data_IF_911542538566
#
_entry.id   IF_911542538566
#
_cell.length_a   1.000
_cell.length_b   1.000
_cell.length_c   1.000
_cell.angle_alpha   90.00
_cell.angle_beta   90.00
_cell.angle_gamma   90.00
#
_symmetry.space_group_name_H-M   'P 1'
#
loop_
_entity.id
_entity.type
_entity.pdbx_description
1 polymer ?
#
# COMPACT_ATOMS: atom_id res chain seq x y z
N UNK A 1 -1.72 17.56 -26.03
CA UNK A 1 -3.32 17.70 -26.24
C UNK A 1 -3.27 16.63 -24.91
N UNK A 2 -4.29 17.30 -24.23
CA UNK A 2 -4.98 16.57 -23.50
C UNK A 2 -6.18 15.12 -23.92
N UNK A 3 -6.22 14.08 -23.91
CA UNK A 3 -7.08 13.10 -24.43
C UNK A 3 -8.50 13.53 -24.68
N UNK A 4 -9.20 13.32 -25.41
CA UNK A 4 -10.46 13.22 -25.16
C UNK A 4 -11.11 12.96 -24.46
N UNK A 5 -11.03 11.16 -24.20
CA UNK A 5 -11.40 10.64 -22.88
C UNK A 5 -10.96 10.99 -21.62
N UNK A 6 -10.22 11.99 -21.33
CA UNK A 6 -9.73 12.62 -20.47
C UNK A 6 -10.69 13.70 -20.26
N UNK A 7 -11.62 14.43 -20.50
CA UNK A 7 -12.94 15.35 -20.38
C UNK A 7 -14.43 14.40 -20.39
N UNK A 8 -14.50 15.47 -19.45
CA UNK A 8 -16.45 14.97 -19.17
C UNK A 8 -17.20 15.37 -20.40
N UNK A 9 -18.09 14.81 -21.43
CA UNK A 9 -18.87 13.35 -20.87
C UNK A 9 -17.93 12.09 -21.36
N UNK A 10 -16.95 12.77 -22.34
CA UNK A 10 -16.44 11.71 -23.13
C UNK A 10 -15.35 10.19 -22.19
N UNK A 11 -15.44 10.71 -21.09
CA UNK A 11 -14.54 9.59 -20.15
C UNK A 11 -15.43 8.85 -19.58
N UNK A 12 -16.42 9.40 -18.81
CA UNK A 12 -17.70 8.53 -18.84
C UNK A 12 -18.26 7.34 -19.06
N UNK A 13 -18.32 7.98 -20.86
CA UNK A 13 -18.26 7.60 -21.96
C UNK A 13 -17.59 6.35 -22.28
N UNK A 14 -16.53 6.41 -22.33
CA UNK A 14 -15.10 5.22 -22.27
C UNK A 14 -15.04 4.33 -20.88
N UNK A 15 -15.49 4.97 -19.72
CA UNK A 15 -15.98 4.05 -18.58
C UNK A 15 -16.67 3.20 -18.74
N UNK A 16 -17.74 3.66 -19.00
CA UNK A 16 -18.83 3.05 -19.44
C UNK A 16 -19.05 1.68 -20.48
N UNK A 17 -18.01 1.91 -21.87
CA UNK A 17 -17.90 1.05 -22.30
C UNK A 17 -17.04 -0.10 -22.52
N UNK A 18 -16.34 0.12 -21.14
CA UNK A 18 -15.17 -0.52 -20.73
C UNK A 18 -15.28 -1.79 -19.89
N UNK A 19 -16.75 -1.07 -19.48
CA UNK A 19 -17.43 -2.20 -18.48
C UNK A 19 -18.67 -2.57 -19.11
N UNK A 20 -19.34 -1.93 -20.18
CA UNK A 20 -20.30 -2.80 -20.97
C UNK A 20 -19.50 -4.06 -21.92
N UNK A 21 -18.49 -3.73 -22.12
CA UNK A 21 -17.36 -4.87 -22.61
C UNK A 21 -16.99 -5.88 -21.70
N UNK A 22 -16.63 -5.74 -20.77
CA UNK A 22 -16.16 -6.76 -19.81
C UNK A 22 -17.66 -7.57 -19.13
N UNK A 23 -18.74 -6.67 -19.19
CA UNK A 23 -20.15 -7.45 -18.91
C UNK A 23 -20.38 -8.43 -20.12
N UNK A 24 -20.12 -7.95 -21.41
CA UNK A 24 -20.26 -9.22 -22.81
C UNK A 24 -18.92 -9.71 -22.45
N UNK A 25 -18.22 -9.88 -22.08
CA UNK A 25 -17.17 -10.92 -22.07
C UNK A 25 -17.66 -11.89 -20.58
N UNK A 26 -18.19 -11.59 -19.80
CA UNK A 26 -18.27 -12.48 -18.42
C UNK A 26 -19.48 -13.81 -18.56
N UNK A 27 -20.33 -13.62 -19.73
CA UNK A 27 -20.76 -14.84 -20.00
C UNK A 27 -20.11 -15.99 -21.39
N UNK A 28 -19.37 -15.25 -21.78
CA UNK A 28 -18.03 -15.71 -23.23
C UNK A 28 -17.23 -16.56 -22.35
N UNK A 29 -16.44 -16.12 -20.92
CA UNK A 29 -15.75 -16.79 -19.93
C UNK A 29 -16.28 -18.05 -19.04
N UNK A 30 -17.73 -17.46 -18.95
CA UNK A 30 -18.11 -18.46 -18.13
C UNK A 30 -18.69 -20.15 -18.92
N UNK A 31 -18.98 -19.67 -20.21
CA UNK A 31 -18.80 -20.80 -21.18
C UNK A 31 -17.65 -21.67 -21.25
N UNK A 32 -16.99 -20.64 -21.81
CA UNK A 32 -15.49 -21.44 -21.63
C UNK A 32 -14.81 -21.98 -20.47
N UNK A 33 -15.09 -21.45 -19.67
CA UNK A 33 -14.82 -22.53 -17.96
C UNK A 33 -15.81 -23.49 -17.51
N UNK A 34 -16.77 -23.45 -18.07
CA UNK A 34 -17.55 -24.54 -18.02
C UNK A 34 -17.77 -25.33 -19.06
N UNK A 35 -17.27 -25.70 -20.46
CA UNK A 35 -16.56 -26.58 -21.59
C UNK A 35 -15.53 -27.24 -21.13
N UNK A 36 -14.83 -26.95 -20.04
CA UNK A 36 -13.48 -27.68 -19.86
C UNK A 36 -12.39 -27.12 -20.08
N UNK A 37 -12.53 -25.74 -19.92
CA UNK A 37 -11.22 -24.70 -20.41
C UNK A 37 -10.41 -24.56 -18.82
N UNK A 38 -9.54 -24.60 -18.77
CA UNK A 38 -8.51 -24.70 -17.70
C UNK A 38 -8.90 -23.09 -16.97
N UNK A 39 -8.80 -23.04 -15.50
CA UNK A 39 -9.09 -21.75 -15.09
C UNK A 39 -7.26 -21.17 -15.08
N UNK A 40 -7.12 -19.82 -14.50
CA UNK A 40 -6.05 -19.54 -14.56
C UNK A 40 -5.26 -20.25 -13.04
N UNK A 41 -6.33 -20.50 -11.62
CA UNK A 41 -5.63 -21.72 -11.02
C UNK A 41 -6.85 -22.52 -10.69
N UNK A 42 -6.13 -23.94 -10.58
CA UNK A 42 -7.66 -24.95 -10.61
C UNK A 42 -8.05 -24.94 -8.94
N UNK A 43 -7.91 -24.54 -8.00
CA UNK A 43 -7.95 -24.01 -6.65
C UNK A 43 -8.88 -23.12 -7.03
N UNK A 44 -9.30 -22.31 -7.74
CA UNK A 44 -10.37 -21.17 -7.89
C UNK A 44 -11.72 -21.50 -8.10
N UNK A 45 -13.06 -21.02 -7.72
CA UNK A 45 -14.22 -21.04 -7.63
C UNK A 45 -14.25 -19.90 -9.10
N UNK A 46 -15.28 -20.37 -9.51
CA UNK A 46 -15.59 -19.33 -11.26
C UNK A 46 -16.03 -18.18 -10.67
N UNK A 47 -16.51 -17.67 -9.54
CA UNK A 47 -16.87 -16.22 -9.07
C UNK A 47 -15.25 -15.81 -8.71
N UNK A 48 -14.16 -16.56 -8.24
CA UNK A 48 -13.17 -15.88 -8.06
C UNK A 48 -12.18 -15.86 -9.33
N UNK A 49 -12.62 -16.52 -10.69
CA UNK A 49 -12.11 -16.22 -12.11
C UNK A 49 -12.62 -15.42 -12.82
N UNK A 50 -14.06 -15.42 -12.05
CA UNK A 50 -14.30 -13.91 -13.39
C UNK A 50 -14.21 -12.74 -12.81
N UNK A 51 -14.49 -12.59 -11.55
CA UNK A 51 -13.94 -11.15 -11.46
C UNK A 51 -12.72 -10.57 -10.81
N UNK A 52 -11.67 -11.98 -11.06
CA UNK A 52 -10.06 -11.34 -11.64
C UNK A 52 -9.75 -11.15 -12.88
N UNK A 53 -10.69 -12.37 -14.06
CA UNK A 53 -10.69 -11.38 -15.47
C UNK A 53 -11.54 -9.58 -15.65
N UNK A 54 -12.06 -9.79 -14.48
CA UNK A 54 -12.89 -8.50 -15.12
C UNK A 54 -11.88 -7.35 -14.37
N UNK A 55 -11.15 -7.28 -13.56
CA UNK A 55 -10.47 -6.58 -12.67
C UNK A 55 -9.14 -5.92 -13.91
N UNK A 56 -8.69 -7.08 -14.50
CA UNK A 56 -7.78 -7.50 -15.36
C UNK A 56 -7.95 -6.43 -16.54
N UNK A 57 -8.87 -6.64 -16.58
CA UNK A 57 -9.60 -5.41 -17.78
C UNK A 57 -9.73 -3.75 -17.21
N UNK A 58 -9.98 -3.77 -16.24
CA UNK A 58 -10.32 -2.38 -15.73
C UNK A 58 -9.53 -1.67 -14.73
N UNK A 59 -8.04 -2.16 -14.08
CA UNK A 59 -7.33 -1.59 -13.46
C UNK A 59 -6.40 -0.90 -14.15
N UNK A 60 -6.16 -0.78 -15.40
CA UNK A 60 -5.44 0.43 -16.13
C UNK A 60 -6.44 1.38 -16.31
N UNK A 61 -7.46 1.11 -16.46
CA UNK A 61 -8.35 2.56 -16.93
C UNK A 61 -7.90 4.27 -16.56
N UNK A 62 -7.59 4.09 -15.20
CA UNK A 62 -6.85 5.10 -14.89
C UNK A 62 -5.82 5.51 -15.85
N UNK A 63 -4.98 5.04 -16.22
CA UNK A 63 -4.11 5.12 -17.14
C UNK A 63 -4.53 6.01 -18.37
N UNK A 64 -5.79 5.40 -18.95
CA UNK A 64 -6.20 5.86 -19.95
C UNK A 64 -7.14 7.21 -19.88
N UNK A 65 -7.64 7.48 -18.92
CA UNK A 65 -8.39 8.35 -18.45
C UNK A 65 -7.90 9.33 -17.63
N UNK A 66 -7.16 9.34 -16.84
CA UNK A 66 -6.22 10.33 -16.07
C UNK A 66 -7.46 10.58 -14.85
N UNK A 67 -8.22 9.66 -14.28
CA UNK A 67 -9.16 9.51 -13.44
C UNK A 67 -8.34 8.64 -11.98
N UNK A 68 -7.46 9.22 -11.43
CA UNK A 68 -6.85 8.11 -10.72
C UNK A 68 -7.58 7.99 -9.20
N UNK A 69 -8.52 7.98 -9.04
CA UNK A 69 -9.38 7.91 -8.43
C UNK A 69 -8.85 8.42 -7.02
N UNK A 70 -7.81 9.89 -6.78
CA UNK A 70 -7.54 10.10 -5.79
C UNK A 70 -8.40 11.32 -5.44
N UNK A 71 -8.23 11.95 -3.82
CA UNK A 71 -8.56 12.70 -3.35
C UNK A 71 -8.04 14.55 -3.60
N UNK A 72 -8.73 15.25 -3.68
CA UNK A 72 -7.99 16.66 -3.19
C UNK A 72 -8.08 16.67 -1.60
N UNK A 73 -6.42 16.67 -1.30
CA UNK A 73 -5.60 16.21 0.23
C UNK A 73 -5.74 17.64 0.95
N UNK A 74 -6.39 18.98 -0.02
CA UNK A 74 -6.90 20.20 0.50
C UNK A 74 -7.97 20.29 1.38
N UNK A 75 -8.94 19.42 1.00
CA UNK A 75 -10.26 19.81 0.95
C UNK A 75 -10.89 18.78 2.04
N UNK A 76 -11.68 19.17 3.40
CA UNK A 76 -11.96 18.47 4.54
C UNK A 76 -13.67 17.57 3.37
N UNK A 77 -13.74 16.87 4.14
CA UNK A 77 -15.12 15.56 3.73
C UNK A 77 -16.50 15.76 4.94
N UNK A 78 -17.09 15.94 4.36
CA UNK A 78 -18.55 16.05 5.29
C UNK A 78 -18.61 14.74 6.21
N UNK A 79 -18.86 14.66 7.59
CA UNK A 79 -19.44 13.70 8.39
C UNK A 79 -20.36 12.59 7.15
N UNK A 80 -21.11 12.89 6.71
CA UNK A 80 -21.85 12.11 5.82
C UNK A 80 -21.65 11.85 4.75
N UNK A 81 -20.38 12.23 3.95
CA UNK A 81 -19.87 11.00 3.12
C UNK A 81 -18.16 10.14 3.46
N UNK A 82 -17.99 10.83 4.87
CA UNK A 82 -17.14 9.82 5.41
C UNK A 82 -17.24 8.43 6.05
N UNK A 83 -18.83 7.66 5.30
CA UNK A 83 -19.11 6.65 5.91
C UNK A 83 -18.40 5.62 6.70
N UNK A 84 -19.38 6.51 7.60
CA UNK A 84 -19.14 6.26 9.53
C UNK A 84 -17.56 6.51 9.92
N UNK A 85 -16.48 6.75 8.95
CA UNK A 85 -15.13 7.02 9.72
C UNK A 85 -15.04 8.57 10.37
N UNK A 86 -14.08 9.10 10.95
CA UNK A 86 -14.07 10.86 11.14
C UNK A 86 -13.23 11.23 10.09
N UNK A 87 -13.20 12.05 9.93
CA UNK A 87 -12.31 13.23 8.98
C UNK A 87 -11.36 13.60 10.01
N UNK A 88 -10.19 13.91 9.68
CA UNK A 88 -8.99 14.13 11.10
C UNK A 88 -8.01 15.07 9.84
N UNK A 89 -7.82 16.36 10.44
CA UNK A 89 -6.08 16.73 10.06
C UNK A 89 -5.14 16.44 10.58
N UNK A 90 -3.97 16.31 9.92
CA UNK A 90 -3.02 16.12 10.25
C UNK A 90 -2.02 16.95 9.72
N UNK A 91 -1.28 17.35 10.99
CA UNK A 91 -0.74 18.83 10.92
C UNK A 91 0.85 18.30 10.30
N UNK A 92 1.96 19.10 9.59
CA UNK A 92 3.10 19.80 9.05
C UNK A 92 4.07 18.80 9.80
N UNK A 93 5.21 18.28 9.87
CA UNK A 93 6.58 17.73 10.50
C UNK A 93 7.06 19.08 10.79
N UNK A 94 7.72 19.50 11.94
CA UNK A 94 8.68 20.34 12.02
C UNK A 94 10.18 19.91 11.04
N UNK A 95 10.42 21.02 10.58
CA UNK A 95 11.62 20.95 9.17
C UNK A 95 12.85 19.90 10.10
N UNK A 96 13.16 20.46 11.46
CA UNK A 96 14.44 19.82 12.57
C UNK A 96 14.20 18.63 12.28
N UNK A 97 12.90 17.77 11.94
CA UNK A 97 12.90 16.23 12.47
C UNK A 97 12.94 15.79 10.79
N UNK A 98 13.00 16.29 9.85
CA UNK A 98 13.69 16.07 8.23
C UNK A 98 15.21 16.02 8.43
N UNK A 99 15.79 15.00 8.39
CA UNK A 99 17.12 14.72 8.26
C UNK A 99 17.84 13.33 7.72
N UNK A 100 18.91 13.66 7.20
CA UNK A 100 19.72 12.51 6.76
C UNK A 100 19.32 12.11 5.05
N UNK A 101 19.33 11.25 4.82
CA UNK A 101 18.95 11.01 3.41
C UNK A 101 17.62 11.28 2.49
N UNK A 102 16.76 11.37 3.25
CA UNK A 102 15.52 11.94 3.65
C UNK A 102 15.60 13.24 3.25
N UNK A 103 15.84 13.63 4.00
CA UNK A 103 16.62 15.19 3.46
C UNK A 103 16.77 15.74 2.52
N UNK A 104 18.30 14.88 1.92
CA UNK A 104 18.55 14.99 0.77
C UNK A 104 17.65 15.00 -0.69
N UNK A 105 17.14 13.77 -0.27
CA UNK A 105 15.69 13.74 -1.45
C UNK A 105 14.77 15.10 -1.83
N UNK A 106 14.08 15.11 -0.02
CA UNK A 106 13.38 16.13 -0.10
C UNK A 106 13.60 17.48 -0.68
N UNK A 107 15.12 17.91 -0.53
CA UNK A 107 15.33 19.00 -1.08
C UNK A 107 15.90 19.15 -2.47
N UNK A 108 16.04 17.81 -3.13
CA UNK A 108 16.52 17.79 -4.47
C UNK A 108 15.42 17.81 -4.95
N UNK A 109 14.52 17.05 -4.78
CA UNK A 109 12.87 17.13 -5.34
C UNK A 109 11.56 18.12 -5.20
N UNK A 110 12.64 19.30 -4.49
CA UNK A 110 11.21 20.08 -3.67
C UNK A 110 9.79 19.44 -3.29
N UNK A 111 10.35 18.24 -2.14
CA UNK A 111 9.44 17.96 -1.36
C UNK A 111 9.03 18.44 -0.12
N UNK A 112 8.24 18.96 0.19
CA UNK A 112 7.87 19.57 1.27
C UNK A 112 6.90 18.96 2.64
N UNK A 113 6.71 18.83 3.94
CA UNK A 113 5.95 18.30 4.37
C UNK A 113 4.62 19.56 4.88
N UNK A 114 3.62 18.93 4.58
CA UNK A 114 2.03 19.66 4.70
C UNK A 114 1.22 19.06 5.35
N UNK A 115 0.32 19.72 5.65
CA UNK A 115 -1.17 19.33 6.30
C UNK A 115 -1.77 18.72 5.47
N UNK A 116 -2.14 17.53 5.90
CA UNK A 116 -2.92 16.26 5.29
C UNK A 116 -4.30 15.90 6.00
N UNK A 117 -4.83 15.68 4.73
CA UNK A 117 -6.22 14.51 5.74
C UNK A 117 -5.97 12.74 6.45
N UNK A 118 -6.76 12.37 7.24
CA UNK A 118 -6.83 11.20 7.88
C UNK A 118 -7.84 10.78 8.10
N UNK A 119 -8.41 9.30 7.65
CA UNK A 119 -9.42 9.24 8.24
C UNK A 119 -9.61 7.82 9.19
N UNK A 120 -10.25 8.09 10.30
CA UNK A 120 -10.33 7.62 11.75
C UNK A 120 -11.34 6.72 11.42
N UNK A 121 -10.86 4.82 11.99
CA UNK A 121 -12.01 3.97 11.56
C UNK A 121 -11.94 3.17 13.13
N UNK A 122 -13.33 3.43 13.73
CA UNK A 122 -13.90 2.83 14.86
C UNK A 122 -13.91 3.89 16.12
N UNK A 123 -13.54 3.58 17.32
CA UNK A 123 -13.91 4.34 18.23
C UNK A 123 -13.41 5.87 18.02
N UNK A 124 -13.79 6.78 17.40
CA UNK A 124 -12.82 8.15 16.98
C UNK A 124 -13.98 9.61 17.77
N UNK A 125 -15.17 8.89 18.35
CA UNK A 125 -16.07 9.79 19.43
C UNK A 125 -16.55 10.67 17.61
N UNK A 126 -17.73 11.14 18.07
CA UNK A 126 -18.55 12.49 17.28
C UNK A 126 -18.87 13.83 17.95
N UNK A 127 -17.89 14.12 18.78
CA UNK A 127 -17.69 15.35 19.12
C UNK A 127 -16.76 16.84 18.30
N UNK A 128 -16.93 17.53 18.90
CA UNK A 128 -15.70 18.55 18.22
C UNK A 128 -14.33 17.98 18.32
N UNK A 129 -13.91 17.73 19.64
CA UNK A 129 -12.57 17.07 19.38
C UNK A 129 -12.00 15.92 19.18
N UNK A 130 -11.25 15.45 18.99
CA UNK A 130 -10.55 13.95 18.84
C UNK A 130 -9.83 13.83 20.30
N UNK A 131 -10.65 12.23 20.49
CA UNK A 131 -10.21 11.97 21.57
C UNK A 131 -8.75 11.33 21.89
N UNK A 132 -7.92 11.71 22.87
CA UNK A 132 -6.57 11.37 23.17
C UNK A 132 -6.75 10.16 23.46
N UNK A 133 -5.40 9.30 23.06
CA UNK A 133 -4.78 8.02 23.71
C UNK A 133 -5.07 7.47 25.06
N UNK A 134 -5.97 6.40 25.29
CA UNK A 134 -5.64 5.64 26.76
C UNK A 134 -4.17 4.76 27.10
N UNK A 135 -4.40 4.41 28.36
CA UNK A 135 -2.83 4.17 28.83
C UNK A 135 -3.00 2.95 28.21
N UNK A 136 -2.19 2.26 27.48
CA UNK A 136 -2.27 0.76 26.93
C UNK A 136 -2.84 0.45 25.64
N UNK A 137 -3.42 1.57 25.36
CA UNK A 137 -4.67 1.32 23.96
C UNK A 137 -3.68 1.53 22.97
N UNK A 138 -3.63 0.53 21.87
CA UNK A 138 -3.08 0.14 20.75
C UNK A 138 -3.99 0.92 19.84
N UNK A 139 -2.94 1.07 18.72
CA UNK A 139 -3.83 2.09 17.11
C UNK A 139 -3.02 1.52 16.08
N UNK A 140 -3.79 0.98 15.05
CA UNK A 140 -3.24 0.88 13.92
C UNK A 140 -3.09 2.31 12.81
N UNK A 141 -2.08 2.49 12.40
CA UNK A 141 -2.51 3.41 11.20
C UNK A 141 -1.84 2.53 9.98
N UNK A 142 -2.38 2.88 8.90
CA UNK A 142 -2.77 2.51 7.55
C UNK A 142 -2.46 3.17 5.81
N UNK A 143 -1.64 2.70 5.35
CA UNK A 143 -1.21 3.46 4.01
C UNK A 143 -1.88 2.54 3.09
N UNK A 144 -2.53 3.07 2.46
CA UNK A 144 -3.14 2.38 1.15
C UNK A 144 -1.85 1.98 0.24
N UNK A 145 -2.24 0.68 -0.48
CA UNK A 145 -1.75 0.57 -2.22
C UNK A 145 -2.47 1.73 -3.38
N UNK A 146 -1.78 1.19 -4.52
CA UNK A 146 -2.44 2.20 -5.72
C UNK A 146 -1.22 2.98 -6.67
N UNK A 147 0.14 1.84 -6.56
CA UNK A 147 1.51 2.18 -6.72
C UNK A 147 2.02 4.03 -7.25
N UNK A 148 1.69 4.50 -6.05
CA UNK A 148 1.80 6.04 -5.31
C UNK A 148 0.84 6.94 -6.66
N UNK A 149 0.25 6.63 -7.51
CA UNK A 149 -0.32 7.56 -8.35
C UNK A 149 -2.13 6.94 -8.52
N UNK A 150 -2.62 6.51 -7.45
CA UNK A 150 -3.85 5.78 -7.42
C UNK A 150 -4.22 5.65 -5.87
N UNK A 151 -5.86 5.64 -6.18
CA UNK A 151 -5.96 5.30 -4.45
C UNK A 151 -6.32 6.38 -3.77
N UNK A 152 -7.37 6.40 -2.83
CA UNK A 152 -7.43 7.08 -1.26
C UNK A 152 -7.65 6.47 -0.02
N UNK A 153 -6.88 7.62 0.77
CA UNK A 153 -7.66 6.58 2.25
C UNK A 153 -8.66 6.99 2.86
N UNK A 154 -9.95 7.43 1.90
CA UNK A 154 -11.52 7.91 2.18
C UNK A 154 -11.71 6.02 2.15
N UNK A 155 -12.83 5.99 3.25
CA UNK A 155 -13.49 5.08 3.65
C UNK A 155 -14.70 4.82 2.60
N UNK A 156 -14.73 4.45 1.15
CA UNK A 156 -15.04 4.41 0.10
C UNK A 156 -14.65 3.35 -1.04
N UNK A 157 -13.25 3.63 -0.46
CA UNK A 157 -11.82 2.84 -1.41
C UNK A 157 -11.51 1.37 -1.31
N UNK A 158 -11.13 0.28 -1.92
CA UNK A 158 -11.18 -1.05 -1.35
C UNK A 158 -10.43 -1.43 -0.54
N UNK A 159 -8.73 -0.49 -0.71
CA UNK A 159 -7.80 -0.70 0.58
C UNK A 159 -8.42 -0.60 2.25
N UNK A 160 -9.95 0.17 2.03
CA UNK A 160 -10.45 0.62 3.31
C UNK A 160 -10.88 -0.75 4.41
N UNK A 161 -10.99 -1.81 3.56
CA UNK A 161 -11.46 -3.26 3.85
C UNK A 161 -10.02 -3.55 4.79
N UNK A 162 -9.05 -3.25 4.88
CA UNK A 162 -7.87 -3.65 5.92
C UNK A 162 -7.87 -2.89 7.31
N UNK A 163 -8.17 -1.37 7.17
CA UNK A 163 -8.91 -1.43 8.52
C UNK A 163 -10.08 -1.46 8.97
N UNK A 164 -11.19 -1.52 8.34
CA UNK A 164 -11.87 -2.32 8.49
C UNK A 164 -11.87 -3.90 9.33
N UNK A 165 -11.16 -4.19 8.44
CA UNK A 165 -10.77 -6.12 8.92
C UNK A 165 -9.77 -6.64 10.13
N UNK A 166 -8.99 -5.33 10.45
CA UNK A 166 -8.85 -5.34 11.78
C UNK A 166 -9.33 -4.90 13.32
N UNK A 167 -10.86 -3.82 12.39
CA UNK A 167 -11.51 -3.36 13.95
C UNK A 167 -12.60 -5.13 13.94
N UNK A 168 -12.89 -5.18 12.68
CA UNK A 168 -13.48 -6.51 12.99
C UNK A 168 -13.64 -7.79 13.00
N UNK A 169 -11.95 -8.16 12.94
CA UNK A 169 -11.61 -9.59 13.54
C UNK A 169 -10.49 -9.33 14.90
N UNK A 170 -10.21 -8.32 15.21
CA UNK A 170 -8.84 -8.07 16.33
C UNK A 170 -9.73 -6.47 17.23
N UNK A 171 -11.17 -6.24 17.14
CA UNK A 171 -11.45 -5.81 18.27
C UNK A 171 -10.98 -5.70 19.81
N UNK A 172 -10.18 -6.74 20.42
CA UNK A 172 -9.94 -6.62 21.49
C UNK A 172 -8.79 -6.52 21.63
N UNK A 173 -7.84 -6.02 19.90
CA UNK A 173 -6.71 -6.13 20.12
C UNK A 173 -6.61 -4.21 19.68
N UNK A 174 -7.32 -3.93 18.65
CA UNK A 174 -7.45 -2.36 18.35
C UNK A 174 -8.95 -2.21 18.32
N UNK A 175 -9.13 -0.95 18.66
CA UNK A 175 -10.50 0.17 19.22
C UNK A 175 -10.81 0.99 18.16
N UNK A 176 -9.64 1.16 17.45
CA UNK A 176 -9.24 2.50 16.77
C UNK A 176 -8.11 2.29 15.18
N UNK A 177 -8.63 2.68 14.17
CA UNK A 177 -7.33 2.70 13.05
C UNK A 177 -7.17 3.96 12.38
N UNK A 178 -6.29 4.29 11.80
CA UNK A 178 -6.53 5.39 10.94
C UNK A 178 -5.42 5.20 9.41
N UNK A 179 -6.61 5.99 8.74
CA UNK A 179 -6.15 5.74 7.26
C UNK A 179 -5.07 7.31 6.69
N UNK A 180 -4.06 7.15 6.00
CA UNK A 180 -3.64 8.09 5.81
C UNK A 180 -3.64 8.68 4.53
N UNK A 181 -4.35 10.10 3.99
CA UNK A 181 -4.49 10.66 3.33
C UNK A 181 -3.16 11.16 2.25
N UNK A 182 -1.79 10.11 1.95
CA UNK A 182 -0.62 11.08 1.59
C UNK A 182 -0.72 11.39 0.18
N UNK A 183 -0.26 12.56 -0.21
CA UNK A 183 -0.37 13.10 -1.62
C UNK A 183 0.29 11.70 -2.56
N UNK A 184 -0.50 11.75 -3.53
CA UNK A 184 0.27 10.50 -4.88
C UNK A 184 1.08 11.31 -5.22
N UNK A 185 1.66 10.52 -6.65
CA UNK A 185 3.04 10.97 -7.31
C UNK A 185 2.01 10.93 -8.88
N UNK A 186 2.82 11.66 -9.58
CA UNK A 186 2.46 11.56 -10.87
C UNK A 186 3.36 12.22 -11.70
N UNK A 187 3.52 12.03 -13.30
CA UNK A 187 4.54 12.45 -13.74
C UNK A 187 3.89 12.64 -15.20
N UNK A 188 4.53 13.07 -16.06
CA UNK A 188 4.45 13.01 -17.26
C UNK A 188 3.44 11.63 -18.21
N UNK A 189 2.69 12.05 -19.07
CA UNK A 189 1.67 13.31 -19.55
C UNK A 189 0.90 14.28 -18.57
N UNK A 190 0.86 13.73 -16.61
CA UNK A 190 0.43 14.64 -16.20
C UNK A 190 0.83 15.62 -15.16
N UNK A 191 0.49 16.75 -14.73
CA UNK A 191 1.91 17.33 -13.90
C UNK A 191 2.40 16.99 -13.07
N UNK A 192 3.38 17.02 -13.30
CA UNK A 192 4.37 16.71 -12.19
C UNK A 192 4.38 17.05 -10.70
N UNK A 193 4.20 15.93 -9.59
CA UNK A 193 3.92 16.41 -8.39
C UNK A 193 3.98 14.90 -7.49
N UNK A 194 4.32 15.07 -5.81
CA UNK A 194 4.16 13.98 -5.22
C UNK A 194 5.50 13.30 -5.55
N UNK A 195 6.74 13.58 -6.41
CA UNK A 195 7.78 12.16 -6.08
C UNK A 195 7.85 12.02 -4.78
N UNK A 196 9.27 11.03 -4.88
CA UNK A 196 9.92 10.47 -3.53
C UNK A 196 10.88 11.95 -2.80
N UNK A 197 10.78 11.99 -1.40
CA UNK A 197 10.14 11.45 -0.30
C UNK A 197 8.44 11.50 -0.06
N UNK A 198 8.15 12.57 -0.57
CA UNK A 198 6.50 12.73 -0.39
C UNK A 198 5.58 12.07 0.38
N UNK A 199 5.67 10.66 0.20
CA UNK A 199 4.42 10.00 0.57
C UNK A 199 4.74 9.66 2.09
N UNK A 200 6.58 9.72 1.93
CA UNK A 200 6.94 8.85 3.36
C UNK A 200 7.08 10.45 4.56
N UNK A 201 7.28 11.52 4.25
CA UNK A 201 6.73 12.28 4.67
C UNK A 201 5.40 12.84 5.41
N UNK A 202 4.82 12.64 4.35
CA UNK A 202 2.89 12.07 4.37
C UNK A 202 2.63 11.26 5.81
N UNK A 203 3.43 10.16 5.39
CA UNK A 203 2.96 9.02 6.21
C UNK A 203 4.13 8.99 8.03
N UNK A 204 5.38 9.92 7.97
CA UNK A 204 5.73 10.36 9.44
C UNK A 204 4.80 11.25 9.92
N UNK A 205 3.91 12.38 9.30
CA UNK A 205 3.13 13.58 9.72
C UNK A 205 2.33 12.47 10.45
N UNK A 206 1.50 11.69 9.98
CA UNK A 206 0.72 10.71 10.78
C UNK A 206 0.87 9.90 11.89
N UNK A 207 2.41 9.41 11.89
CA UNK A 207 2.64 8.70 12.85
C UNK A 207 3.00 10.07 13.98
N UNK A 208 3.42 10.85 13.54
CA UNK A 208 3.61 11.63 14.65
C UNK A 208 2.33 12.60 15.03
N UNK A 209 1.60 12.85 14.57
CA UNK A 209 0.03 13.07 15.01
C UNK A 209 -0.16 12.40 16.10
N UNK A 210 -0.24 10.64 16.01
CA UNK A 210 -0.67 9.65 16.94
C UNK A 210 0.42 9.67 18.38
N UNK A 211 1.61 10.07 18.11
CA UNK A 211 2.22 9.77 19.26
C UNK A 211 1.97 10.65 20.18
N UNK A 212 2.82 12.17 19.27
CA UNK A 212 2.83 13.87 19.64
C UNK A 212 1.68 14.69 20.08
N UNK A 213 0.58 14.75 19.35
CA UNK A 213 -0.67 15.24 19.61
C UNK A 213 -2.01 13.93 20.21
N UNK A 214 -2.06 13.01 20.02
CA UNK A 214 -3.27 11.88 20.40
C UNK A 214 -2.21 11.27 21.55
N UNK A 215 -1.17 11.69 21.52
CA UNK A 215 -0.49 11.13 23.18
C UNK A 215 -0.60 9.22 23.15
N UNK A 216 -0.63 8.49 21.69
CA UNK A 216 0.29 7.14 21.53
C UNK A 216 1.10 6.78 22.20
N UNK A 217 1.39 5.79 22.82
CA UNK A 217 3.28 5.45 23.17
C UNK A 217 3.43 4.82 21.74
N UNK A 218 4.27 5.02 21.31
CA UNK A 218 5.27 4.56 20.21
C UNK A 218 5.04 2.85 20.06
N UNK A 219 5.19 2.23 21.11
CA UNK A 219 5.16 0.59 21.29
C UNK A 219 4.00 0.35 20.87
N UNK A 220 2.50 0.91 21.04
CA UNK A 220 1.11 1.22 21.01
C UNK A 220 0.76 1.10 19.28
N UNK A 221 1.43 2.23 18.55
CA UNK A 221 1.21 2.30 17.58
C UNK A 221 1.79 1.05 16.38
N UNK A 222 0.46 0.60 15.60
CA UNK A 222 1.02 -0.35 14.73
C UNK A 222 0.81 -0.08 13.18
N UNK A 223 1.85 0.01 12.23
CA UNK A 223 2.03 0.28 11.23
C UNK A 223 1.68 -0.42 10.08
N UNK A 224 0.93 -0.09 9.41
CA UNK A 224 0.23 -1.33 8.30
C UNK A 224 0.24 -0.42 6.80
N UNK A 225 0.69 -1.17 5.96
CA UNK A 225 0.02 -0.74 4.21
C UNK A 225 0.04 -2.16 3.51
N UNK A 226 -0.42 -1.78 2.13
CA UNK A 226 -0.77 -2.67 0.87
C UNK A 226 0.38 -1.71 -0.05
N UNK A 227 0.74 -3.04 -0.86
CA UNK A 227 1.20 -2.78 -2.46
C UNK A 227 2.24 -1.70 -1.75
N UNK A 228 2.09 -0.56 -2.81
CA UNK A 228 2.78 0.67 -2.51
C UNK A 228 2.73 1.43 -1.06
N UNK A 229 1.53 1.17 -0.53
CA UNK A 229 1.25 1.60 1.20
C UNK A 229 2.25 1.14 2.08
N UNK A 230 2.60 -0.74 1.21
CA UNK A 230 3.73 -1.36 2.00
C UNK A 230 5.35 -0.78 2.22
N UNK A 231 5.31 0.07 0.90
CA UNK A 231 6.68 0.65 0.68
C UNK A 231 6.86 1.70 1.54
N UNK A 232 5.92 2.23 1.63
CA UNK A 232 5.78 3.50 2.95
C UNK A 232 5.95 3.09 3.70
N UNK A 233 5.18 2.45 4.63
CA UNK A 233 4.97 2.18 5.96
C UNK A 233 6.67 1.60 5.89
N UNK A 234 7.21 0.63 5.21
CA UNK A 234 8.64 -0.03 5.57
C UNK A 234 9.66 1.18 5.23
N UNK A 235 9.20 2.29 4.74
CA UNK A 235 10.03 3.50 4.63
C UNK A 235 9.95 4.60 6.19
N UNK A 236 8.87 4.49 6.59
CA UNK A 236 8.41 5.26 7.76
C UNK A 236 9.26 4.55 9.14
N UNK A 237 9.04 2.78 9.00
CA UNK A 237 10.05 2.20 9.91
C UNK A 237 11.29 2.54 9.99
N UNK A 238 11.84 2.20 8.41
CA UNK A 238 13.52 2.78 8.77
C UNK A 238 13.72 4.09 8.94
N UNK A 239 13.37 4.75 8.71
CA UNK A 239 13.38 6.38 9.24
C UNK A 239 13.57 6.63 10.64
N UNK A 240 12.63 6.07 11.27
CA UNK A 240 12.34 5.92 12.26
C UNK A 240 13.47 5.36 13.10
N UNK A 241 13.92 4.48 12.96
CA UNK A 241 15.23 3.04 13.06
C UNK A 241 16.45 4.22 13.35
N UNK A 242 16.59 4.78 11.99
CA UNK A 242 17.82 5.11 11.44
C UNK A 242 18.13 6.85 12.30
N UNK A 243 17.30 7.12 12.59
CA UNK A 243 17.42 8.61 13.35
C UNK A 243 16.90 8.37 15.00
N UNK A 244 17.29 7.61 15.59
CA UNK A 244 16.79 7.55 17.28
C UNK A 244 17.38 8.86 17.74
N UNK A 245 17.54 9.32 17.78
CA UNK A 245 18.46 10.74 18.32
C UNK A 245 17.14 11.62 17.66
N UNK A 246 16.21 11.61 17.34
CA UNK A 246 15.08 12.53 17.00
C UNK A 246 14.23 12.05 17.97
N UNK A 247 13.88 10.98 18.72
CA UNK A 247 13.26 10.91 19.89
C UNK A 247 11.96 10.66 19.67
N UNK A 248 11.99 10.16 17.96
CA UNK A 248 10.14 9.39 17.58
C UNK A 248 10.03 7.96 18.18
N UNK A 249 10.89 7.70 18.63
CA UNK A 249 10.52 6.16 19.41
C UNK A 249 10.32 4.90 18.14
N UNK A 250 10.26 3.73 18.67
CA UNK A 250 9.73 2.26 17.47
C UNK A 250 8.62 2.38 17.67
N UNK A 251 7.66 2.36 16.63
CA UNK A 251 6.32 1.38 16.70
C UNK A 251 6.18 0.05 16.89
N UNK A 252 4.96 -0.20 17.79
CA UNK A 252 5.17 -1.83 18.01
C UNK A 252 4.75 -2.52 17.19
N UNK A 253 4.88 -2.86 15.80
CA UNK A 253 4.89 -3.34 14.73
C UNK A 253 4.65 -2.77 13.45
N UNK A 254 4.98 -3.78 12.39
CA UNK A 254 5.13 -3.35 10.96
C UNK A 254 4.22 -4.42 10.07
N UNK A 255 2.92 -4.26 9.24
CA UNK A 255 2.18 -5.45 8.92
C UNK A 255 2.48 -5.16 7.61
N UNK A 256 2.80 -5.71 6.54
CA UNK A 256 2.79 -5.41 5.06
C UNK A 256 2.29 -6.29 4.16
N UNK A 257 1.18 -5.65 3.39
CA UNK A 257 0.03 -6.45 2.87
C UNK A 257 0.68 -6.65 0.85
N UNK A 258 1.24 -8.06 0.12
CA UNK A 258 1.36 -7.70 -0.83
C UNK A 258 2.33 -6.55 -1.38
N UNK A 259 3.48 -6.53 -0.33
CA UNK A 259 4.27 -4.79 -0.57
C UNK A 259 4.80 -4.76 -1.23
N UNK A 260 5.02 -3.43 -2.19
CA UNK A 260 5.57 -3.28 -3.68
C UNK A 260 7.16 -3.05 -3.23
N UNK A 261 7.78 -4.12 -2.89
CA UNK A 261 9.03 -4.11 -2.46
C UNK A 261 10.22 -3.95 -3.40
N UNK A 262 9.76 -3.70 -4.62
CA UNK A 262 10.46 -3.69 -5.58
C UNK A 262 10.18 -2.89 -6.75
N UNK A 263 9.91 -1.41 -6.86
CA UNK A 263 9.10 -1.12 -7.72
C UNK A 263 9.95 -1.19 -8.87
N UNK A 264 11.45 -0.99 -9.18
CA UNK A 264 12.05 -1.45 -10.07
C UNK A 264 12.52 -2.17 -11.16
N UNK A 265 11.50 -3.38 -10.13
CA UNK A 265 11.47 -4.07 -11.72
C UNK A 265 12.77 -5.57 -11.70
N UNK A 266 13.50 -5.54 -10.38
CA UNK A 266 14.80 -6.20 -11.46
C UNK A 266 14.63 -7.90 -10.89
N UNK A 267 13.40 -8.20 -10.55
CA UNK A 267 12.83 -9.84 -10.60
C UNK A 267 12.59 -9.93 -12.21
N UNK A 268 11.92 -9.21 -12.72
CA UNK A 268 11.37 -9.38 -14.31
C UNK A 268 12.99 -9.66 -15.01
N UNK A 269 14.01 -9.84 -15.16
CA UNK A 269 14.57 -10.50 -16.19
C UNK A 269 14.82 -12.09 -15.51
N UNK A 270 14.41 -12.30 -14.33
CA UNK A 270 14.77 -13.85 -14.13
C UNK A 270 13.77 -14.94 -15.15
N UNK A 271 15.16 -15.90 -14.63
CA UNK A 271 13.92 -17.43 -15.41
C UNK A 271 13.05 -17.51 -14.73
N UNK A 272 11.63 -17.77 -14.97
CA UNK A 272 10.48 -18.37 -14.30
C UNK A 272 10.38 -17.25 -12.98
N UNK A 273 10.25 -15.70 -13.42
CA UNK A 273 9.81 -14.27 -12.78
C UNK A 273 8.47 -15.01 -12.82
N UNK A 274 7.90 -14.81 -11.18
CA UNK A 274 6.44 -14.81 -10.64
C UNK A 274 5.40 -13.91 -11.30
N UNK A 275 6.22 -12.87 -12.36
CA UNK A 275 5.82 -11.39 -12.88
C UNK A 275 4.91 -12.11 -14.02
N UNK A 276 5.94 -13.03 -14.66
CA UNK A 276 5.10 -13.80 -15.81
C UNK A 276 4.33 -14.88 -15.71
N UNK A 277 4.41 -15.63 -14.65
CA UNK A 277 3.62 -16.64 -14.34
C UNK A 277 2.65 -16.67 -14.15
N UNK A 278 2.31 -16.05 -12.95
CA UNK A 278 1.08 -15.24 -12.56
C UNK A 278 0.50 -14.12 -13.21
N UNK A 279 1.20 -13.91 -14.68
CA UNK A 279 0.38 -12.78 -15.56
C UNK A 279 -0.95 -12.56 -15.11
N UNK A 280 -1.34 -14.69 -15.52
CA UNK A 280 -2.65 -15.02 -15.88
C UNK A 280 -4.12 -15.08 -15.00
N UNK A 281 -3.26 -15.16 -13.29
CA UNK A 281 -3.85 -14.92 -12.29
C UNK A 281 -4.21 -13.76 -11.52
N UNK A 282 -3.27 -12.76 -11.67
CA UNK A 282 -3.12 -11.28 -10.90
C UNK A 282 -3.73 -10.60 -12.01
N UNK A 283 -4.13 -9.54 -10.96
CA UNK A 283 -4.22 -8.12 -12.16
C UNK A 283 -3.22 -6.93 -11.92
N UNK A 284 -2.64 -7.54 -10.73
CA UNK A 284 -1.41 -6.75 -10.79
C UNK A 284 -0.37 -6.92 -12.11
N UNK A 285 -0.19 -5.57 -13.42
CA UNK A 285 0.13 -6.51 -14.23
C UNK A 285 2.13 -6.56 -14.22
N UNK A 286 2.40 -7.31 -14.81
CA UNK A 286 4.11 -6.72 -14.71
C UNK A 286 4.71 -5.86 -15.26
N UNK A 287 5.73 -4.83 -15.02
CA UNK A 287 6.18 -3.47 -14.92
C UNK A 287 6.91 -3.96 -16.36
N UNK A 288 6.95 -4.08 -17.83
CA UNK A 288 7.64 -4.41 -18.76
C UNK A 288 6.65 -3.44 -19.71
N UNK A 289 5.43 -3.40 -19.70
CA UNK A 289 4.86 -2.40 -20.51
C UNK A 289 4.95 -0.86 -20.24
N UNK A 290 5.88 0.18 -20.59
CA UNK A 290 6.25 1.38 -20.57
C UNK A 290 4.80 2.06 -20.03
N UNK A 291 3.59 1.97 -20.52
CA UNK A 291 2.20 2.40 -20.39
C UNK A 291 1.50 1.91 -19.21
N UNK A 292 2.09 0.99 -18.50
CA UNK A 292 1.24 0.18 -17.19
C UNK A 292 1.72 1.22 -16.26
N UNK A 293 0.64 0.70 -15.32
CA UNK A 293 0.50 2.05 -14.05
C UNK A 293 1.44 1.53 -12.90
N UNK A 294 2.04 0.16 -13.37
CA UNK A 294 3.61 0.22 -12.09
C UNK A 294 4.59 1.15 -13.00
N UNK A 295 4.97 0.66 -14.34
CA UNK A 295 6.01 1.80 -14.42
C UNK A 295 5.35 3.06 -14.88
N UNK A 296 4.48 3.54 -14.97
CA UNK A 296 3.71 4.99 -14.30
C UNK A 296 4.66 5.56 -13.01
N UNK A 297 3.65 4.44 -12.05
CA UNK A 297 3.81 4.83 -11.01
C UNK A 297 5.88 4.84 -10.13
N UNK A 298 6.45 4.09 -10.38
CA UNK A 298 7.53 4.38 -10.63
C UNK A 298 8.44 5.41 -11.29
N UNK A 299 7.91 5.64 -12.52
CA UNK A 299 8.28 6.83 -12.96
C UNK A 299 7.90 8.37 -12.24
N UNK A 300 6.83 8.45 -11.89
CA UNK A 300 6.21 9.39 -11.31
C UNK A 300 7.01 9.57 -9.71
N UNK A 301 7.14 8.56 -9.03
CA UNK A 301 7.71 8.04 -7.76
C UNK A 301 9.07 8.66 -7.77
N UNK A 302 9.63 8.27 -9.02
CA UNK A 302 11.69 8.56 -8.72
C UNK A 302 11.89 10.30 -8.77
N UNK A 303 10.92 10.92 -9.41
CA UNK A 303 11.31 12.62 -9.47
C UNK A 303 12.77 12.60 -10.36
N UNK A 304 14.13 13.19 -9.16
CA UNK A 304 14.97 13.66 -9.77
C UNK A 304 15.92 12.07 -9.66
N UNK A 305 15.46 11.29 -8.84
CA UNK A 305 16.10 9.93 -8.55
C UNK A 305 16.60 8.92 -9.92
N UNK A 306 17.86 8.61 -10.22
CA UNK A 306 17.84 7.40 -11.47
C UNK A 306 17.30 6.17 -10.93
N UNK A 307 16.72 5.49 -12.23
CA UNK A 307 16.72 3.70 -11.76
C UNK A 307 17.52 2.97 -11.11
N UNK A 308 18.42 3.33 -11.58
CA UNK A 308 20.18 2.91 -11.11
C UNK A 308 20.10 2.89 -9.37
N UNK A 309 20.45 4.39 -9.17
CA UNK A 309 20.33 4.27 -7.61
C UNK A 309 18.78 4.11 -6.84
N UNK A 310 17.51 4.13 -7.52
CA UNK A 310 16.35 3.25 -6.99
C UNK A 310 17.09 2.06 -6.73
N UNK A 311 17.39 1.46 -7.39
CA UNK A 311 17.42 0.12 -7.18
C UNK A 311 18.65 -0.53 -5.97
N UNK A 312 19.60 0.71 -5.67
CA UNK A 312 20.46 0.43 -4.59
C UNK A 312 19.55 1.06 -3.45
N UNK A 313 18.49 1.78 -3.40
CA UNK A 313 18.25 2.30 -2.47
C UNK A 313 16.96 1.58 -1.44
N UNK A 314 17.48 1.25 0.29
CA UNK A 314 16.59 0.96 0.88
C UNK A 314 15.11 1.01 1.07
N UNK A 315 14.57 2.59 0.67
CA UNK A 315 13.67 2.79 1.02
C UNK A 315 12.65 2.91 0.17
N UNK A 316 13.41 2.73 -1.32
CA UNK A 316 12.63 2.80 -2.68
C UNK A 316 12.44 1.56 -2.69
N UNK A 317 13.58 0.43 -2.85
CA UNK A 317 13.24 -1.03 -3.37
C UNK A 317 14.04 -1.64 -2.46
N UNK A 318 13.26 -1.96 -1.30
CA UNK A 318 14.30 -2.59 -0.37
C UNK A 318 14.29 -4.10 -1.03
N UNK A 319 13.71 -4.59 -1.67
CA UNK A 319 13.13 -5.80 -2.43
C UNK A 319 14.41 -5.96 -3.37
N UNK A 320 14.89 -5.06 -4.25
CA UNK A 320 15.75 -5.00 -5.14
C UNK A 320 17.01 -6.25 -5.11
N UNK A 321 16.93 -6.92 -6.57
CA UNK A 321 18.26 -8.17 -6.35
C UNK A 321 19.67 -7.18 -6.83
N UNK A 322 19.75 -6.28 -7.02
CA UNK A 322 20.84 -5.47 -6.93
C UNK A 322 21.23 -4.51 -6.11
N UNK A 323 20.50 -4.72 -4.77
CA UNK A 323 21.22 -3.90 -3.34
C UNK A 323 22.26 -4.65 -3.10
N UNK A 324 23.47 -3.67 -3.06
CA UNK A 324 24.54 -4.53 -2.90
C UNK A 324 24.71 -5.47 -1.18
N UNK A 325 25.61 -6.40 -1.29
CA UNK A 325 25.58 -7.16 -0.49
C UNK A 325 25.91 -6.51 1.24
N UNK A 326 26.83 -5.10 1.20
CA UNK A 326 27.49 -4.00 2.54
C UNK A 326 26.32 -3.30 2.49
N UNK A 327 25.16 -2.96 1.46
CA UNK A 327 23.77 -2.00 2.28
C UNK A 327 22.84 -3.38 2.53
N UNK A 328 22.37 -4.20 1.72
CA UNK A 328 21.93 -5.64 2.57
C UNK A 328 21.88 -6.03 3.61
N UNK A 329 23.11 -5.92 4.18
CA UNK A 329 23.57 -6.94 5.38
C UNK A 329 22.87 -5.88 6.77
N UNK A 330 22.32 -6.83 7.65
CA UNK A 330 21.67 -5.96 8.37
C UNK A 330 20.83 -4.76 8.35
N UNK A 331 19.95 -4.58 7.60
CA UNK A 331 19.66 -3.18 6.45
C UNK A 331 18.33 -3.44 7.45
N UNK A 332 17.54 -4.27 7.74
CA UNK A 332 16.25 -4.43 9.17
C UNK A 332 16.87 -4.77 10.27
N UNK A 333 17.88 -5.02 10.68
CA UNK A 333 18.53 -5.07 12.34
C UNK A 333 17.69 -3.45 12.81
N UNK A 334 17.47 -3.92 14.38
CA UNK A 334 16.47 -2.73 14.94
C UNK A 334 14.85 -2.71 14.32
N UNK A 335 14.34 -3.41 13.43
CA UNK A 335 13.25 -2.89 13.08
C UNK A 335 11.82 -3.15 14.27
N UNK A 336 11.45 -2.77 14.76
CA UNK A 336 10.03 -3.48 15.02
C UNK A 336 9.65 -5.07 15.09
N UNK A 337 8.90 -5.63 15.50
CA UNK A 337 8.23 -6.77 15.12
C UNK A 337 7.62 -6.50 13.75
N UNK A 338 7.77 -7.26 12.97
CA UNK A 338 7.03 -7.65 11.50
C UNK A 338 6.68 -8.92 11.35
N UNK A 339 5.33 -8.33 10.23
CA UNK A 339 4.88 -9.17 9.40
C UNK A 339 4.35 -9.43 8.14
N UNK A 340 4.66 -10.02 7.42
CA UNK A 340 4.40 -9.84 5.73
C UNK A 340 3.59 -10.92 5.56
N UNK A 341 2.49 -10.45 4.32
CA UNK A 341 1.24 -11.35 3.47
C UNK A 341 2.03 -10.93 2.11
N UNK A 342 1.52 -12.10 1.47
CA UNK A 342 2.06 -12.53 -0.09
C UNK A 342 0.88 -13.34 -0.52
N UNK A 343 0.50 -13.06 -1.59
CA UNK A 343 -0.52 -14.20 -2.15
C UNK A 343 0.98 -14.62 -3.03
N UNK A 344 0.15 -16.07 -3.37
CA UNK A 344 0.83 -16.62 -3.89
C UNK A 344 0.49 -16.84 -5.54
N UNK A 345 -0.55 -16.16 -5.94
CA UNK A 345 -0.76 -15.86 -7.40
C UNK A 345 -0.54 -15.06 -7.67
N UNK A 346 0.02 -13.96 -6.83
CA UNK A 346 0.16 -12.42 -7.16
C UNK A 346 1.91 -12.43 -8.00
N UNK A 347 2.06 -11.71 -8.94
CA UNK A 347 3.02 -10.66 -10.01
C UNK A 347 4.35 -10.50 -8.94
N UNK A 348 4.29 -9.77 -7.95
CA UNK A 348 5.37 -9.32 -6.83
C UNK A 348 5.77 -10.09 -6.08
N UNK A 349 5.55 -11.84 -6.32
CA UNK A 349 5.92 -12.77 -5.03
C UNK A 349 7.20 -12.49 -4.98
N UNK A 350 7.97 -12.68 -6.23
CA UNK A 350 9.51 -12.37 -6.14
C UNK A 350 9.92 -11.88 -5.26
N UNK A 351 9.91 -10.34 -5.29
CA UNK A 351 9.79 -9.31 -4.52
C UNK A 351 9.83 -9.29 -3.18
N UNK A 352 8.69 -9.49 -2.82
CA UNK A 352 8.36 -10.14 -1.62
C UNK A 352 8.72 -11.05 -0.65
N UNK A 353 9.37 -12.23 -1.52
CA UNK A 353 9.87 -13.09 -1.41
C UNK A 353 11.71 -12.55 -0.66
N UNK A 354 12.15 -11.87 -1.55
CA UNK A 354 13.60 -10.94 -1.30
C UNK A 354 13.67 -9.92 0.14
N UNK A 355 12.48 -9.79 0.13
CA UNK A 355 11.91 -8.51 1.25
C UNK A 355 12.20 -9.74 2.50
N UNK A 356 10.94 -10.90 2.35
CA UNK A 356 10.78 -11.69 3.55
C UNK A 356 12.45 -12.30 4.00
N UNK A 357 13.03 -12.97 3.28
CA UNK A 357 14.34 -13.39 3.53
C UNK A 357 15.59 -12.20 3.86
N UNK A 358 15.52 -10.99 3.71
CA UNK A 358 16.29 -10.34 4.40
C UNK A 358 15.97 -9.66 5.38
N UNK A 359 14.38 -9.26 5.83
CA UNK A 359 13.97 -9.26 6.88
C UNK A 359 14.28 -10.33 8.45
N UNK A 360 13.91 -11.66 7.75
CA UNK A 360 13.98 -13.17 8.31
C UNK A 360 15.45 -13.30 8.83
N UNK A 361 16.52 -12.70 7.97
CA UNK A 361 17.69 -12.60 8.41
C UNK A 361 18.41 -11.67 9.86
N UNK A 362 17.56 -10.62 9.59
CA UNK A 362 17.79 -9.54 10.75
C UNK A 362 17.06 -9.78 11.83
N UNK A 363 16.23 -9.89 11.59
CA UNK A 363 14.60 -9.51 12.58
C UNK A 363 14.98 -11.16 13.74
N UNK A 364 14.61 -10.99 14.77
CA UNK A 364 14.87 -12.56 15.38
C UNK A 364 13.00 -13.12 15.16
N UNK A 365 13.16 -14.04 15.21
CA UNK A 365 12.69 -15.37 14.54
C UNK A 365 11.36 -15.40 15.44
N UNK A 366 11.09 -14.80 16.90
CA UNK A 366 9.96 -14.51 17.26
C UNK A 366 9.28 -13.47 17.11
N UNK A 367 10.01 -12.74 16.40
CA UNK A 367 9.25 -11.35 16.37
C UNK A 367 9.15 -10.89 14.65
N UNK A 368 9.56 -12.23 14.02
CA UNK A 368 9.19 -12.32 12.65
C UNK A 368 8.01 -13.29 11.79
N UNK A 369 7.26 -12.58 10.99
CA UNK A 369 6.05 -13.56 10.28
C UNK A 369 6.12 -13.43 8.71
N UNK A 370 6.29 -14.19 8.03
CA UNK A 370 6.27 -14.32 6.68
C UNK A 370 4.81 -15.60 6.29
N UNK A 371 3.83 -14.67 5.77
CA UNK A 371 2.76 -15.87 5.67
C UNK A 371 2.35 -15.09 3.62
N UNK A 372 2.88 -16.77 3.25
CA UNK A 372 2.28 -17.11 1.59
C UNK A 372 0.86 -17.45 1.40
N UNK A 373 0.04 -16.51 0.62
CA UNK A 373 -1.33 -17.35 0.92
C UNK A 373 -1.37 -18.00 -0.52
N UNK A 374 -1.63 -19.51 -0.69
CA UNK A 374 -1.90 -20.08 -1.72
C UNK A 374 -2.65 -19.71 -2.97
N UNK A 375 -2.18 -19.55 -4.00
CA UNK A 375 -3.22 -19.09 -5.00
C UNK A 375 -3.63 -17.92 -4.67
N UNK A 376 -3.82 -16.71 -3.79
CA UNK A 376 -4.11 -15.42 -3.39
C UNK A 376 -3.28 -14.36 -4.27
N UNK A 377 -4.32 -13.56 -4.84
CA UNK A 377 -3.87 -12.39 -5.61
C UNK A 377 -3.37 -11.61 -5.50
N UNK A 378 -2.78 -10.16 -5.68
CA UNK A 378 -2.15 -9.45 -5.18
C UNK A 378 -3.34 -8.02 -4.48
N UNK A 379 -3.23 -8.15 -2.82
CA UNK A 379 -3.80 -7.42 -2.11
C UNK A 379 -5.19 -7.76 -2.05
N UNK A 380 -5.30 -9.40 -1.76
CA UNK A 380 -6.41 -9.91 -1.54
C UNK A 380 -7.38 -10.29 -0.54
N UNK A 381 -6.36 -9.79 0.08
CA UNK A 381 -7.44 -9.13 1.85
C UNK A 381 -8.35 -8.24 1.89
N UNK A 382 -7.86 -6.74 0.62
CA UNK A 382 -8.65 -6.01 0.26
C UNK A 382 -10.25 -6.29 -0.10
N UNK A 383 -10.12 -7.78 -0.41
CA UNK A 383 -11.21 -8.45 -1.43
C UNK A 383 -11.74 -9.39 -0.32
N UNK A 384 -13.26 -8.89 -0.32
CA UNK A 384 -14.46 -10.09 0.48
C UNK A 384 -14.57 -11.71 -0.60
N UNK A 385 -14.05 -11.28 -1.50
CA UNK A 385 -14.06 -12.85 -2.66
C UNK A 385 -12.76 -13.70 -2.00
N UNK A 386 -12.18 -13.11 -1.74
CA UNK A 386 -11.10 -14.02 -0.79
C UNK A 386 -11.64 -14.76 0.83
N UNK A 387 -12.55 -14.90 0.78
CA UNK A 387 -12.76 -15.42 2.08
C UNK A 387 -12.64 -17.32 1.92
N UNK A 388 -12.18 -18.20 2.89
CA UNK A 388 -12.06 -17.62 3.94
C UNK A 388 -10.65 -17.33 4.63
N UNK A 389 -9.64 -17.00 3.39
CA UNK A 389 -7.94 -16.89 3.37
C UNK A 389 -8.15 -15.37 3.54
N UNK A 390 -8.93 -14.54 3.35
CA UNK A 390 -8.82 -12.89 3.77
C UNK A 390 -9.30 -13.03 5.55
N UNK A 391 -10.10 -13.09 6.28
CA UNK A 391 -10.74 -13.39 7.75
C UNK A 391 -9.47 -14.27 8.80
N UNK A 392 -9.21 -15.42 7.81
CA UNK A 392 -8.04 -16.12 9.01
C UNK A 392 -6.63 -15.35 8.73
N UNK A 393 -6.35 -14.62 7.57
CA UNK A 393 -5.40 -13.65 7.84
C UNK A 393 -5.24 -12.66 8.88
N UNK A 394 -6.21 -11.71 8.49
CA UNK A 394 -6.49 -10.70 10.19
C UNK A 394 -6.72 -11.78 11.12
N UNK A 395 -7.37 -12.96 11.83
CA UNK A 395 -7.06 -13.74 12.92
C UNK A 395 -5.50 -13.68 13.61
N UNK A 396 -4.38 -14.34 12.30
CA UNK A 396 -3.32 -14.84 12.09
C UNK A 396 -2.71 -13.64 12.86
N UNK A 397 -2.63 -12.50 12.45
CA UNK A 397 -2.01 -11.47 12.32
C UNK A 397 -2.19 -10.54 14.40
N UNK A 398 -3.64 -10.67 14.10
CA UNK A 398 -4.16 -10.67 15.47
C UNK A 398 -3.53 -11.06 17.15
N UNK A 399 -3.45 -12.54 16.71
CA UNK A 399 -3.08 -13.42 17.49
C UNK A 399 -1.52 -13.19 17.32
N UNK A 400 -0.90 -12.91 16.63
CA UNK A 400 0.44 -12.81 16.53
C UNK A 400 0.71 -11.27 17.74
N UNK A 401 0.17 -10.46 17.27
CA UNK A 401 -0.37 -9.16 18.13
C UNK A 401 -0.19 -9.16 19.24
N UNK A 402 -1.22 -10.18 19.90
CA UNK A 402 -1.90 -10.25 20.98
C UNK A 402 -0.46 -11.32 21.91
N UNK A 403 0.19 -11.71 20.90
CA UNK A 403 1.72 -12.50 21.54
C UNK A 403 3.32 -11.84 21.91
N UNK A 404 3.02 -10.64 21.09
CA UNK A 404 4.27 -9.50 21.72
C UNK A 404 4.13 -8.99 22.51
#
# INVERSE_FOLDING_TARGET
MASLIQKEPFRSLYVCSKVAVVAAKVPLWTLLYCIGADRPRPSWTLKKTLVVNALRELIETPMETGDFWGRDPTKEVAPRDCNGARFIWVDKITPNLIVGEVKRFADACNAESVRIPAYGFGRWGTGAEIPLAHDGEKILMHLHGGAFVMGTAHPEDVTSHIPRGFLEYGNSTFTRAVSIEYRLSASDPYSSSGPFPTALLDGLAGYLYLTRTLGFKPQNVFISGDSAGGNIAQSIVRYLRDHPELGMGKPGGLILFSPWADPTGTHHGTPNSTAFENSNSDFARPQIDPDSMGQYGLRSLLGKISVQDARQNPYLAPGSLEISPEVSRGMFSGFPPCYIVGGGGETLLDSIRTLQERMAADIPKDAFVYNEVADAIHDFVCLPLWEPERSNTFKSIVDWIQRL
#
